data_IF_560424335318
#
_entry.id   IF_560424335318
#
_cell.length_a   1.000
_cell.length_b   1.000
_cell.length_c   1.000
_cell.angle_alpha   90.00
_cell.angle_beta   90.00
_cell.angle_gamma   90.00
#
_symmetry.space_group_name_H-M   'P 1'
#
loop_
_entity.id
_entity.type
_entity.pdbx_description
1 polymer ?
#
# COMPACT_ATOMS: atom_id res chain seq x y z
N UNK A 1 -16.01 -30.25 -22.97
CA UNK A 1 -14.19 -30.43 -22.02
C UNK A 1 -13.26 -29.28 -22.85
N UNK A 2 -13.54 -28.04 -22.98
CA UNK A 2 -12.91 -26.74 -23.55
C UNK A 2 -12.79 -25.59 -22.40
N UNK A 3 -12.71 -26.11 -21.27
CA UNK A 3 -13.07 -24.83 -20.32
C UNK A 3 -12.14 -24.56 -19.23
N UNK A 4 -10.58 -25.53 -19.05
CA UNK A 4 -9.61 -25.83 -18.25
C UNK A 4 -8.52 -25.34 -19.00
N UNK A 5 -8.62 -25.37 -20.13
CA UNK A 5 -7.13 -25.16 -21.13
C UNK A 5 -6.59 -24.02 -20.83
N UNK A 6 -7.59 -23.12 -21.05
CA UNK A 6 -7.31 -21.37 -20.99
C UNK A 6 -6.48 -20.60 -19.40
N UNK A 7 -6.92 -21.80 -18.49
CA UNK A 7 -6.24 -21.01 -17.22
C UNK A 7 -4.63 -21.95 -16.89
N UNK A 8 -4.21 -22.69 -18.35
CA UNK A 8 -3.06 -23.21 -17.78
C UNK A 8 -1.88 -22.49 -19.08
N UNK A 9 -2.47 -21.44 -19.74
CA UNK A 9 -1.78 -20.89 -20.60
C UNK A 9 -1.17 -19.52 -20.04
N UNK A 10 -2.03 -18.72 -19.08
CA UNK A 10 -2.28 -17.67 -18.65
C UNK A 10 -0.72 -17.99 -17.39
N UNK A 11 -0.72 -19.07 -17.01
CA UNK A 11 -0.13 -19.13 -15.44
C UNK A 11 1.58 -19.08 -16.40
N UNK A 12 1.56 -19.55 -17.51
CA UNK A 12 2.74 -19.66 -18.23
C UNK A 12 3.33 -18.27 -18.63
N UNK A 13 2.44 -17.29 -18.82
CA UNK A 13 2.57 -15.88 -19.05
C UNK A 13 3.16 -15.17 -17.48
N UNK A 14 2.43 -16.04 -16.63
CA UNK A 14 3.14 -15.18 -15.10
C UNK A 14 4.84 -15.44 -15.00
N UNK A 15 4.82 -17.14 -14.77
CA UNK A 15 6.08 -17.32 -15.13
C UNK A 15 7.10 -16.73 -15.65
N UNK A 16 7.35 -16.27 -17.13
CA UNK A 16 7.92 -15.90 -17.72
C UNK A 16 8.08 -14.09 -17.38
N UNK A 17 6.98 -13.16 -16.34
CA UNK A 17 7.09 -12.47 -16.04
C UNK A 17 7.95 -11.71 -14.87
N UNK A 18 8.52 -12.99 -14.28
CA UNK A 18 9.98 -13.11 -13.07
C UNK A 18 10.97 -13.73 -13.56
N UNK A 19 11.17 -13.51 -14.70
CA UNK A 19 12.75 -13.99 -15.29
C UNK A 19 13.46 -13.23 -15.99
N UNK A 20 12.83 -11.62 -16.06
CA UNK A 20 13.41 -11.09 -16.71
C UNK A 20 13.68 -9.55 -16.05
N UNK A 21 14.38 -8.65 -15.86
CA UNK A 21 14.97 -7.88 -15.43
C UNK A 21 14.20 -6.68 -16.35
N UNK A 22 13.88 -5.35 -15.54
CA UNK A 22 13.88 -4.29 -16.11
C UNK A 22 12.92 -3.55 -15.34
N UNK A 23 12.61 -3.61 -13.85
CA UNK A 23 12.00 -2.51 -12.65
C UNK A 23 12.57 -1.29 -12.01
N UNK A 24 13.94 -0.96 -12.53
CA UNK A 24 14.15 0.18 -12.28
C UNK A 24 14.44 1.34 -13.07
N UNK A 25 14.02 2.10 -12.53
CA UNK A 25 14.37 3.90 -13.77
C UNK A 25 15.64 4.78 -13.27
N UNK A 26 16.31 3.90 -12.54
CA UNK A 26 17.51 5.00 -12.24
C UNK A 26 18.87 4.48 -13.32
N UNK A 27 19.48 5.49 -13.67
CA UNK A 27 20.60 5.37 -14.68
C UNK A 27 21.47 4.65 -13.70
N UNK A 28 21.90 3.93 -14.65
CA UNK A 28 22.83 2.22 -14.03
C UNK A 28 23.87 3.06 -13.63
N UNK A 29 24.45 3.84 -12.37
CA UNK A 29 25.22 3.80 -11.76
C UNK A 29 24.96 4.11 -10.45
N UNK A 30 23.69 3.98 -9.90
CA UNK A 30 23.20 4.49 -8.19
C UNK A 30 22.07 3.48 -7.77
N UNK A 31 22.03 2.36 -8.81
CA UNK A 31 20.88 1.16 -8.67
C UNK A 31 21.64 0.01 -7.60
N UNK A 32 21.47 0.03 -6.25
CA UNK A 32 22.04 -1.19 -5.07
C UNK A 32 21.15 -2.37 -5.16
N UNK A 33 20.48 -2.60 -6.71
CA UNK A 33 20.01 -4.10 -6.87
C UNK A 33 20.97 -5.13 -7.56
N UNK A 34 22.29 -4.88 -7.50
CA UNK A 34 23.31 -5.58 -7.54
C UNK A 34 24.32 -6.11 -6.31
N UNK A 35 24.63 -5.64 -5.26
CA UNK A 35 24.57 -6.24 -4.23
C UNK A 35 24.07 -5.98 -3.11
N UNK A 36 23.98 -7.72 -2.68
CA UNK A 36 23.85 -8.37 -1.35
C UNK A 36 22.66 -8.00 -0.28
N UNK A 37 22.39 -8.96 0.29
CA UNK A 37 21.10 -9.29 1.08
C UNK A 37 20.73 -8.56 2.09
N UNK A 38 20.37 -7.16 2.09
CA UNK A 38 20.53 -6.42 3.39
C UNK A 38 19.57 -6.06 3.50
N UNK A 39 18.36 -6.22 4.27
CA UNK A 39 17.06 -5.79 4.48
C UNK A 39 17.69 -4.03 5.19
N UNK A 40 17.83 -3.02 4.63
CA UNK A 40 17.97 -1.51 5.08
C UNK A 40 16.33 -1.07 5.28
N UNK A 41 16.26 -0.57 6.35
CA UNK A 41 14.41 0.13 6.88
C UNK A 41 14.57 1.05 5.87
N UNK A 42 13.05 1.03 5.18
CA UNK A 42 12.52 1.74 4.50
C UNK A 42 12.37 3.24 4.82
N UNK A 43 12.81 3.84 6.07
CA UNK A 43 12.24 4.76 7.15
C UNK A 43 13.43 5.88 6.51
N UNK A 44 14.62 5.80 6.41
CA UNK A 44 15.47 6.31 6.72
C UNK A 44 15.39 7.25 5.12
N UNK A 45 16.05 6.30 3.79
CA UNK A 45 16.36 6.84 2.47
C UNK A 45 15.11 7.63 2.13
N UNK A 46 13.75 7.57 2.49
CA UNK A 46 12.47 7.79 2.29
C UNK A 46 12.63 9.60 2.36
N UNK A 47 13.02 9.64 4.20
CA UNK A 47 12.69 11.09 3.98
C UNK A 47 14.12 12.00 3.44
N UNK A 48 14.97 10.93 3.36
CA UNK A 48 15.93 12.22 2.80
C UNK A 48 16.12 12.46 1.03
N UNK A 49 14.95 11.27 0.51
CA UNK A 49 14.80 12.11 -0.78
C UNK A 49 13.66 12.85 -0.78
N UNK A 50 12.58 12.58 -0.20
CA UNK A 50 11.71 14.10 0.31
C UNK A 50 12.07 15.34 0.44
N UNK A 51 13.15 15.00 1.54
CA UNK A 51 13.77 16.24 1.70
C UNK A 51 14.74 17.08 -0.01
N UNK A 52 15.26 16.21 -0.31
CA UNK A 52 16.10 16.37 -2.18
C UNK A 52 15.06 16.86 -2.69
N UNK A 53 13.86 16.47 -2.89
CA UNK A 53 12.59 16.88 -3.92
C UNK A 53 12.20 18.20 -3.25
N UNK A 54 12.20 18.08 -2.03
CA UNK A 54 11.35 19.22 -1.65
C UNK A 54 12.46 20.97 -1.99
N UNK A 55 13.49 21.06 -1.90
CA UNK A 55 14.40 21.93 -2.19
C UNK A 55 14.63 22.07 -4.13
N UNK A 56 14.16 21.27 -4.87
CA UNK A 56 14.02 22.07 -6.21
C UNK A 56 13.02 22.11 -6.86
N UNK A 57 11.66 22.23 -6.04
CA UNK A 57 10.51 21.93 -6.43
C UNK A 57 10.17 24.06 -6.35
N UNK A 58 10.87 25.03 -6.19
CA UNK A 58 10.67 25.92 -6.09
C UNK A 58 11.10 26.91 -7.62
N UNK A 59 11.26 26.17 -8.60
CA UNK A 59 11.66 26.13 -9.95
C UNK A 59 11.03 25.75 -11.51
N UNK A 60 10.45 25.00 -11.31
CA UNK A 60 9.48 23.90 -12.41
C UNK A 60 8.14 24.94 -12.35
N UNK A 61 7.73 24.62 -13.61
CA UNK A 61 6.62 25.64 -14.23
C UNK A 61 5.27 24.41 -13.40
N UNK A 62 4.18 25.38 -13.82
CA UNK A 62 3.06 25.46 -13.44
C UNK A 62 1.96 23.90 -13.52
N UNK A 63 2.67 22.92 -14.63
CA UNK A 63 1.86 21.55 -15.39
C UNK A 63 2.36 20.30 -14.17
N UNK A 64 3.28 20.63 -13.07
CA UNK A 64 3.59 19.32 -12.16
C UNK A 64 2.89 19.31 -11.15
N UNK A 65 2.02 20.26 -10.59
CA UNK A 65 1.04 20.03 -9.31
C UNK A 65 -0.59 19.58 -10.37
N UNK A 66 -0.52 19.31 -10.83
CA UNK A 66 -2.07 18.48 -11.36
C UNK A 66 -2.01 17.40 -12.57
N UNK A 67 -2.96 16.36 -12.56
CA UNK A 67 -2.90 15.47 -13.43
C UNK A 67 -4.31 15.08 -13.44
N UNK A 68 -4.34 14.50 -14.91
CA UNK A 68 -5.96 14.40 -15.10
C UNK A 68 -6.29 12.88 -15.31
N UNK A 69 -6.98 12.59 -14.25
CA UNK A 69 -6.73 10.76 -13.50
C UNK A 69 -8.27 9.87 -13.92
N UNK A 70 -8.22 8.71 -14.55
CA UNK A 70 -9.48 8.23 -14.52
C UNK A 70 -10.07 7.53 -13.11
N UNK A 71 -11.19 7.74 -12.53
CA UNK A 71 -12.15 7.08 -11.86
C UNK A 71 -12.98 5.80 -12.05
N UNK A 72 -12.84 4.77 -11.90
CA UNK A 72 -13.73 3.94 -12.42
C UNK A 72 -14.81 3.52 -11.03
N UNK A 73 -15.96 3.44 -11.56
CA UNK A 73 -17.40 3.11 -11.09
C UNK A 73 -16.90 1.19 -11.10
N UNK A 74 -17.98 0.79 -10.07
CA UNK A 74 -18.40 -0.78 -10.25
C UNK A 74 -18.86 -1.43 -11.82
N UNK A 75 -19.76 -0.96 -12.56
CA UNK A 75 -20.24 -0.80 -13.78
C UNK A 75 -19.13 -0.40 -14.42
N UNK A 76 -18.00 0.04 -14.83
CA UNK A 76 -16.79 0.14 -15.38
C UNK A 76 -17.00 1.20 -16.06
N UNK A 77 -18.14 2.07 -16.00
CA UNK A 77 -17.66 3.79 -16.42
C UNK A 77 -17.08 4.70 -15.24
N UNK A 78 -16.67 5.18 -15.70
CA UNK A 78 -15.66 6.32 -15.28
C UNK A 78 -15.96 7.93 -15.58
N UNK A 79 -15.19 9.01 -14.16
CA UNK A 79 -15.09 9.63 -14.71
C UNK A 79 -13.35 10.25 -14.52
N UNK A 80 -13.02 10.86 -15.65
CA UNK A 80 -11.81 11.98 -15.84
C UNK A 80 -12.30 13.42 -14.69
N UNK A 81 -10.99 13.31 -13.64
CA UNK A 81 -10.85 14.71 -12.97
C UNK A 81 -9.24 15.12 -12.89
N UNK A 82 -9.10 16.43 -13.07
CA UNK A 82 -7.86 17.17 -12.67
C UNK A 82 -7.77 16.80 -11.46
N UNK A 83 -6.50 16.16 -10.81
CA UNK A 83 -6.41 16.02 -9.67
C UNK A 83 -4.98 17.04 -9.36
N UNK A 84 -5.59 17.95 -8.29
CA UNK A 84 -4.35 18.86 -8.32
C UNK A 84 -3.56 18.08 -6.78
N UNK A 85 -2.24 18.70 -6.16
CA UNK A 85 -2.04 18.28 -5.68
C UNK A 85 -2.05 18.41 -3.79
N UNK A 86 -3.34 19.26 -3.64
CA UNK A 86 -4.05 19.15 -2.09
C UNK A 86 -5.04 18.99 -2.30
N UNK A 87 -5.33 17.93 -3.41
CA UNK A 87 -7.26 17.17 -3.30
C UNK A 87 -6.66 16.13 -2.80
N UNK A 88 -7.48 16.02 -1.07
CA UNK A 88 -7.38 14.92 -0.64
C UNK A 88 -8.75 13.68 -1.15
N UNK A 89 -8.08 12.66 -0.88
CA UNK A 89 -9.55 10.99 -0.90
C UNK A 89 -10.83 11.76 -0.66
N UNK A 90 -10.58 12.48 0.80
CA UNK A 90 -12.57 12.65 0.79
C UNK A 90 -13.12 13.70 -0.04
N UNK A 91 -12.20 14.79 0.11
CA UNK A 91 -13.28 15.65 -1.45
C UNK A 91 -13.21 15.11 -2.50
N UNK A 92 -12.43 14.28 -3.05
CA UNK A 92 -12.42 13.75 -4.23
C UNK A 92 -13.84 12.64 -4.19
N UNK A 93 -14.50 12.19 -3.61
CA UNK A 93 -14.80 11.37 -2.62
C UNK A 93 -16.74 11.95 -3.29
N UNK A 94 -16.32 13.16 -2.71
CA UNK A 94 -17.59 14.32 -2.47
C UNK A 94 -17.78 14.59 -3.89
N UNK A 95 -16.80 15.03 -4.73
CA UNK A 95 -17.06 15.37 -6.13
C UNK A 95 -17.50 14.51 -6.81
N UNK A 96 -16.75 12.80 -6.91
CA UNK A 96 -17.37 12.03 -7.67
C UNK A 96 -18.94 11.27 -7.24
N UNK A 97 -18.86 11.49 -6.24
CA UNK A 97 -20.58 11.41 -5.63
C UNK A 97 -21.26 12.37 -6.55
N UNK A 98 -21.15 13.79 -6.16
CA UNK A 98 -21.88 14.65 -7.08
C UNK A 98 -21.88 14.50 -8.93
N UNK A 99 -20.98 13.84 -9.11
CA UNK A 99 -20.43 14.09 -10.74
C UNK A 99 -21.18 12.55 -11.30
N UNK A 100 -21.74 11.35 -10.62
CA UNK A 100 -21.86 10.55 -10.66
C UNK A 100 -23.34 10.26 -10.47
N UNK A 101 -24.30 11.53 -9.88
CA UNK A 101 -25.44 11.73 -9.12
C UNK A 101 -25.65 10.68 -8.06
N UNK A 102 -24.87 10.52 -7.41
CA UNK A 102 -25.50 9.30 -6.35
C UNK A 102 -25.30 9.92 -5.04
N UNK A 103 -25.84 9.06 -3.98
CA UNK A 103 -26.39 9.99 -2.68
C UNK A 103 -24.89 10.39 -2.07
N UNK A 104 -24.87 10.92 -1.03
CA UNK A 104 -23.84 11.43 0.04
C UNK A 104 -23.53 10.62 0.69
N UNK A 105 -22.76 9.68 1.14
CA UNK A 105 -22.04 8.83 1.99
C UNK A 105 -20.68 8.94 2.46
N UNK A 106 -20.95 8.50 3.90
CA UNK A 106 -19.57 8.23 4.11
C UNK A 106 -18.53 7.40 3.79
N UNK A 107 -19.39 6.02 3.37
CA UNK A 107 -18.79 4.89 2.61
C UNK A 107 -17.97 5.19 1.56
N UNK A 108 -18.29 6.19 1.04
CA UNK A 108 -17.50 6.43 -0.43
C UNK A 108 -15.98 6.47 -0.50
N UNK A 109 -15.44 5.86 -1.11
CA UNK A 109 -13.71 5.46 -1.00
C UNK A 109 -12.94 5.53 -2.54
N UNK A 110 -11.83 6.21 -2.67
CA UNK A 110 -11.28 5.81 -3.35
C UNK A 110 -10.00 4.29 -3.74
N UNK A 111 -9.74 3.59 -4.65
CA UNK A 111 -8.83 2.02 -4.09
C UNK A 111 -8.22 2.10 -5.29
N UNK A 112 -7.00 2.17 -4.99
CA UNK A 112 -5.72 1.60 -5.96
C UNK A 112 -5.54 0.33 -6.30
N UNK A 113 -6.08 -0.29 -7.42
CA UNK A 113 -6.04 -1.44 -7.89
C UNK A 113 -4.93 -1.46 -8.67
N UNK A 114 -4.49 -2.19 -8.24
CA UNK A 114 -2.56 -3.16 -8.99
C UNK A 114 -3.07 -4.00 -9.80
N UNK A 115 -3.34 -4.01 -10.78
CA UNK A 115 -4.25 -4.77 -11.29
C UNK A 115 -3.13 -6.08 -12.08
N UNK A 116 -1.89 -6.39 -11.99
CA UNK A 116 -1.06 -6.95 -12.15
C UNK A 116 -0.49 -8.11 -11.42
N UNK A 117 -1.06 -7.26 -9.94
CA UNK A 117 -0.35 -7.71 -8.97
C UNK A 117 -1.59 -8.87 -7.95
N UNK A 118 -2.72 -8.28 -8.49
CA UNK A 118 -4.22 -8.73 -7.87
C UNK A 118 -4.65 -8.43 -6.90
N UNK A 119 -3.78 -6.57 -6.59
CA UNK A 119 -3.55 -6.54 -5.17
C UNK A 119 -4.60 -5.08 -5.29
N UNK A 120 -5.49 -4.99 -3.92
CA UNK A 120 -5.94 -3.54 -3.87
C UNK A 120 -6.17 -2.82 -2.52
N UNK A 121 -5.73 -1.54 -2.47
CA UNK A 121 -6.09 -0.47 -1.05
C UNK A 121 -6.91 0.97 -1.07
N UNK A 122 -7.20 0.71 0.04
CA UNK A 122 -8.29 1.69 0.15
C UNK A 122 -7.38 3.04 0.11
N UNK A 123 -7.72 4.31 -0.13
CA UNK A 123 -6.73 5.38 0.05
C UNK A 123 -7.37 6.08 1.47
N UNK A 124 -6.97 6.52 2.40
CA UNK A 124 -7.54 7.23 3.85
C UNK A 124 -7.85 8.65 3.45
N UNK A 125 -9.01 9.29 4.21
CA UNK A 125 -9.78 10.29 3.80
C UNK A 125 -8.43 11.27 3.60
N UNK A 126 -7.68 11.64 4.09
CA UNK A 126 -6.49 12.86 4.57
C UNK A 126 -5.53 12.23 3.31
N UNK A 127 -5.43 11.59 2.38
CA UNK A 127 -4.02 10.95 1.80
C UNK A 127 -4.25 11.88 1.00
N UNK A 128 -3.10 12.80 -0.17
CA UNK A 128 -3.36 13.46 -1.17
C UNK A 128 -3.58 12.32 -2.67
N UNK A 129 -4.43 12.98 -3.24
CA UNK A 129 -4.98 11.92 -4.48
C UNK A 129 -3.74 11.64 -5.41
N UNK A 130 -2.88 12.98 -5.74
CA UNK A 130 -1.91 12.84 -6.40
C UNK A 130 -0.69 12.76 -6.30
N UNK A 131 -0.61 12.72 -4.42
CA UNK A 131 0.94 11.89 -4.22
C UNK A 131 1.06 10.52 -4.22
N UNK A 132 0.05 9.73 -3.75
CA UNK A 132 -0.52 8.51 -4.27
C UNK A 132 -0.51 7.79 -5.44
N UNK A 133 -0.64 8.65 -6.65
CA UNK A 133 -0.49 8.46 -7.85
C UNK A 133 1.07 8.47 -8.14
N UNK A 134 1.80 9.42 -7.67
CA UNK A 134 2.89 9.42 -8.27
C UNK A 134 3.54 8.45 -7.14
N UNK A 135 3.43 8.50 -6.27
CA UNK A 135 4.48 6.80 -5.14
C UNK A 135 3.63 5.93 -6.02
N UNK A 136 2.68 5.49 -6.69
CA UNK A 136 1.99 4.55 -7.38
C UNK A 136 3.16 4.47 -8.35
N UNK A 137 3.42 5.79 -9.32
CA UNK A 137 4.19 5.68 -10.60
C UNK A 137 5.74 5.37 -10.25
N UNK A 138 5.94 5.48 -9.11
CA UNK A 138 7.34 5.96 -8.82
C UNK A 138 7.95 4.31 -8.34
N UNK A 139 7.13 3.41 -8.03
CA UNK A 139 7.01 2.27 -7.45
C UNK A 139 7.35 1.19 -8.65
N UNK A 140 6.38 1.57 -9.52
CA UNK A 140 6.29 0.78 -10.70
C UNK A 140 5.75 1.74 -12.11
N UNK A 141 6.71 1.88 -12.69
CA UNK A 141 6.27 2.53 -14.42
C UNK A 141 5.66 2.07 -15.27
N UNK A 142 5.58 0.21 -14.85
CA UNK A 142 5.30 -0.36 -16.02
C UNK A 142 3.75 -1.27 -15.87
N UNK A 143 4.03 -1.03 -14.27
CA UNK A 143 2.47 -1.73 -13.77
C UNK A 143 1.17 -1.45 -13.70
N UNK A 144 0.04 -2.11 -14.27
CA UNK A 144 -1.05 -1.54 -14.63
C UNK A 144 -1.72 -1.30 -13.31
N UNK A 145 -2.02 -0.47 -13.17
CA UNK A 145 -2.73 0.40 -12.16
C UNK A 145 -4.47 0.93 -12.54
N UNK A 146 -4.91 0.92 -11.75
CA UNK A 146 -6.39 1.97 -11.81
C UNK A 146 -6.73 2.71 -10.33
N UNK A 147 -7.52 3.45 -10.21
CA UNK A 147 -8.39 4.04 -9.50
C UNK A 147 -9.74 3.33 -9.41
N UNK A 148 -10.22 3.22 -8.39
CA UNK A 148 -11.91 2.44 -8.55
C UNK A 148 -12.82 3.90 -7.49
N UNK A 149 -13.92 3.82 -7.44
CA UNK A 149 -14.99 4.68 -6.51
C UNK A 149 -15.63 3.69 -6.56
N UNK A 150 -15.86 3.49 -5.19
CA UNK A 150 -16.77 2.51 -4.32
C UNK A 150 -17.28 2.48 -3.42
N UNK A 151 -18.26 2.19 -2.33
CA UNK A 151 -18.94 2.47 -1.39
C UNK A 151 -18.06 1.20 -0.97
N UNK A 152 -16.73 1.19 0.66
CA UNK A 152 -16.35 0.23 1.54
C UNK A 152 -17.20 0.45 2.67
N UNK A 153 -18.42 -0.36 2.88
CA UNK A 153 -18.81 -0.08 4.45
C UNK A 153 -17.97 -0.59 5.97
N UNK A 154 -16.81 -1.44 5.44
CA UNK A 154 -16.22 -1.79 6.42
C UNK A 154 -14.85 -0.16 6.61
N UNK A 155 -14.67 0.49 6.05
CA UNK A 155 -13.50 2.10 6.64
C UNK A 155 -13.88 2.34 7.55
N UNK A 156 -15.07 2.33 8.23
CA UNK A 156 -15.07 2.68 9.52
C UNK A 156 -15.88 1.74 10.74
N UNK A 157 -16.31 0.54 10.57
CA UNK A 157 -16.27 -0.69 11.19
C UNK A 157 -15.60 -0.44 12.24
N UNK A 158 -14.38 -0.12 12.44
CA UNK A 158 -13.66 0.13 13.41
C UNK A 158 -14.26 0.94 14.58
N UNK A 159 -14.57 2.32 14.00
CA UNK A 159 -14.96 3.45 15.27
C UNK A 159 -16.47 2.97 15.47
N UNK A 160 -17.22 1.69 15.01
CA UNK A 160 -18.24 2.06 15.52
C UNK A 160 -18.29 0.68 17.07
N UNK A 161 -17.48 0.26 17.13
CA UNK A 161 -16.57 -0.90 18.12
C UNK A 161 -15.52 -1.03 18.66
N UNK A 162 -14.81 0.52 19.16
CA UNK A 162 -13.41 0.70 19.38
C UNK A 162 -13.01 -0.59 20.19
N UNK A 163 -13.63 -0.69 21.06
CA UNK A 163 -12.99 -0.98 22.87
C UNK A 163 -13.10 -2.38 22.17
N UNK A 164 -12.76 -3.28 20.93
CA UNK A 164 -12.24 -4.74 20.36
C UNK A 164 -11.17 -4.25 20.06
N UNK A 165 -10.71 -3.70 19.77
CA UNK A 165 -9.18 -3.91 19.21
C UNK A 165 -8.24 -3.01 20.11
N UNK A 166 -8.55 -1.40 20.68
CA UNK A 166 -8.19 -0.10 20.99
C UNK A 166 -8.59 -0.65 22.70
N UNK A 167 -7.76 -0.70 23.47
CA UNK A 167 -8.06 -1.06 25.01
C UNK A 167 -8.15 0.79 25.93
N UNK A 168 -7.17 1.43 25.16
CA UNK A 168 -6.35 2.83 25.53
C UNK A 168 -6.38 3.98 24.29
N UNK A 169 -7.24 4.68 24.86
CA UNK A 169 -6.93 5.53 23.75
C UNK A 169 -5.57 6.44 23.51
N UNK A 170 -5.49 6.35 22.15
CA UNK A 170 -3.90 6.97 21.69
C UNK A 170 -3.19 6.06 22.37
N UNK A 171 -3.16 4.56 22.34
CA UNK A 171 -2.06 3.82 22.50
C UNK A 171 -2.14 2.42 21.39
N UNK A 172 -1.48 2.33 20.66
CA UNK A 172 -1.08 1.35 19.66
C UNK A 172 -1.65 0.08 20.29
N UNK A 173 -2.64 -0.39 19.84
CA UNK A 173 -2.99 -2.03 20.26
C UNK A 173 -2.01 -3.27 20.29
N UNK A 174 -1.91 -3.82 21.47
CA UNK A 174 -0.84 -4.87 21.23
C UNK A 174 -1.62 -6.24 20.21
N UNK A 175 -1.48 -6.77 19.19
CA UNK A 175 -2.22 -7.79 18.59
C UNK A 175 -1.52 -8.79 18.14
N UNK A 176 -1.84 -9.94 18.35
CA UNK A 176 -0.74 -11.17 18.48
C UNK A 176 -1.52 -12.17 17.83
N UNK A 177 -1.15 -12.67 16.89
CA UNK A 177 -1.74 -13.99 15.80
C UNK A 177 -0.82 -14.76 15.02
N UNK A 178 -1.28 -15.78 14.50
CA UNK A 178 -0.68 -16.36 13.39
C UNK A 178 -1.04 -16.11 12.19
N UNK A 179 0.30 -16.18 11.16
CA UNK A 179 -0.19 -15.31 10.03
C UNK A 179 0.42 -16.66 9.22
N UNK A 180 0.23 -16.37 7.46
CA UNK A 180 0.93 -17.27 6.74
C UNK A 180 1.40 -16.62 5.53
N UNK A 181 2.42 -16.93 5.48
CA UNK A 181 3.78 -16.07 4.96
C UNK A 181 4.18 -16.76 3.48
N UNK A 182 3.65 -16.33 2.19
CA UNK A 182 4.29 -16.92 0.96
C UNK A 182 5.75 -16.68 0.68
N UNK A 183 6.54 -17.94 1.05
CA UNK A 183 8.13 -18.38 1.00
C UNK A 183 7.97 -18.11 -0.85
N UNK A 184 8.77 -16.60 -1.48
CA UNK A 184 8.19 -16.66 -2.73
C UNK A 184 9.57 -17.35 -3.43
N UNK A 185 10.84 -17.86 -2.71
CA UNK A 185 11.89 -18.59 -3.56
C UNK A 185 11.24 -20.49 -3.64
N UNK A 186 10.51 -20.78 -2.40
CA UNK A 186 10.16 -22.44 -2.22
C UNK A 186 8.63 -22.81 -2.47
N UNK A 187 7.70 -21.58 -3.03
CA UNK A 187 6.45 -21.63 -3.42
C UNK A 187 5.96 -22.19 -2.17
N UNK A 188 6.08 -22.24 -1.19
CA UNK A 188 5.75 -22.84 -0.08
C UNK A 188 4.78 -21.59 0.72
N UNK A 189 3.78 -22.01 1.40
CA UNK A 189 2.92 -20.88 2.49
C UNK A 189 3.64 -21.78 4.25
N UNK A 190 4.39 -20.56 5.34
CA UNK A 190 4.80 -21.30 6.10
C UNK A 190 4.22 -20.08 7.21
N UNK A 191 3.51 -21.04 8.47
CA UNK A 191 2.99 -20.42 9.46
C UNK A 191 3.98 -19.93 10.03
N UNK A 192 3.66 -18.96 10.45
CA UNK A 192 4.37 -17.39 11.02
C UNK A 192 3.63 -16.99 12.07
N UNK A 193 4.63 -16.28 13.59
CA UNK A 193 3.52 -15.89 14.18
C UNK A 193 3.80 -14.22 14.35
N UNK A 194 2.80 -13.44 14.31
CA UNK A 194 2.80 -12.09 14.46
C UNK A 194 3.07 -11.29 15.77
N UNK A 195 3.53 -10.30 16.34
CA UNK A 195 2.77 -9.39 16.73
C UNK A 195 3.13 -7.95 16.59
N UNK A 196 2.15 -7.12 16.79
CA UNK A 196 1.76 -5.74 16.46
C UNK A 196 1.85 -5.17 18.33
N UNK A 197 3.06 -4.09 18.17
CA UNK A 197 3.51 -4.00 19.30
C UNK A 197 4.31 -2.60 19.45
N UNK A 198 4.05 -1.45 20.53
CA UNK A 198 4.84 0.41 19.94
C UNK A 198 4.72 0.31 18.84
N UNK A 199 3.65 0.62 17.87
CA UNK A 199 3.82 0.73 16.48
C UNK A 199 5.28 0.11 15.47
N UNK A 200 5.32 -1.48 15.79
CA UNK A 200 6.54 -2.10 15.09
C UNK A 200 5.69 -3.22 14.98
N UNK A 201 5.70 -3.86 14.17
CA UNK A 201 5.11 -5.37 13.49
C UNK A 201 6.22 -6.86 13.63
N UNK A 202 6.37 -7.28 14.98
CA UNK A 202 7.46 -8.33 14.90
C UNK A 202 6.81 -9.68 14.54
N UNK A 203 7.77 -10.61 13.62
CA UNK A 203 7.50 -11.62 12.96
C UNK A 203 8.14 -12.67 13.37
N UNK A 204 7.89 -13.85 13.98
CA UNK A 204 8.57 -15.30 14.03
C UNK A 204 8.02 -16.80 13.47
N UNK A 205 8.89 -17.11 13.36
CA UNK A 205 8.79 -18.92 13.27
C UNK A 205 8.30 -19.67 14.28
N UNK A 206 8.86 -18.95 15.10
CA UNK A 206 9.32 -19.91 17.02
C UNK A 206 8.69 -18.82 17.75
N UNK A 207 7.04 -19.70 18.14
CA UNK A 207 6.50 -18.83 19.15
C UNK A 207 7.01 -17.86 20.08
N UNK A 208 8.07 -19.21 20.75
CA UNK A 208 8.45 -18.62 22.14
C UNK A 208 9.66 -17.47 21.82
N UNK A 209 9.65 -17.34 20.78
CA UNK A 209 11.08 -15.97 20.39
C UNK A 209 10.19 -14.63 21.12
N UNK A 210 8.67 -14.78 20.37
CA UNK A 210 7.81 -13.83 20.33
C UNK A 210 7.23 -14.03 21.77
N UNK A 211 7.09 -14.90 22.36
CA UNK A 211 6.07 -14.53 24.18
C UNK A 211 7.21 -14.34 24.90
N UNK A 212 8.60 -14.12 24.66
CA UNK A 212 9.54 -13.63 25.67
C UNK A 212 9.37 -11.93 25.79
N UNK A 213 9.16 -11.56 24.31
CA UNK A 213 9.08 -9.98 23.23
C UNK A 213 7.52 -9.36 24.26
N UNK A 214 6.68 -10.56 23.95
CA UNK A 214 5.41 -9.44 24.80
C UNK A 214 5.33 -9.50 26.25
N UNK A 215 6.06 -10.63 26.96
CA UNK A 215 6.36 -10.18 28.57
C UNK A 215 7.38 -8.96 29.26
N UNK A 216 8.24 -8.89 28.12
CA UNK A 216 9.22 -7.54 28.18
C UNK A 216 8.39 -6.33 28.61
N UNK A 217 9.35 -5.46 29.57
CA UNK A 217 9.13 -3.82 29.85
C UNK A 217 9.14 -3.37 28.23
N UNK A 218 8.43 -2.13 28.33
CA UNK A 218 8.70 -1.08 26.87
C UNK A 218 10.13 -1.32 26.56
N UNK A 219 10.37 -0.37 27.55
CA UNK A 219 12.07 -0.15 27.77
C UNK A 219 12.98 -0.66 27.48
N UNK A 220 13.42 -1.70 27.84
CA UNK A 220 13.99 -3.35 27.20
C UNK A 220 13.64 -3.61 26.19
N UNK A 221 12.37 -3.99 25.44
CA UNK A 221 11.93 -4.36 24.17
C UNK A 221 12.76 -3.10 23.28
N UNK A 222 12.74 -1.67 23.83
CA UNK A 222 13.44 -0.99 22.51
C UNK A 222 14.74 -0.87 22.54
N UNK A 223 15.44 -1.07 23.48
CA UNK A 223 16.90 -1.39 23.26
C UNK A 223 17.52 -2.44 22.36
N UNK A 224 16.75 -3.71 22.42
CA UNK A 224 16.93 -4.77 21.26
C UNK A 224 16.83 -4.35 20.06
N UNK A 225 16.64 -3.42 19.69
CA UNK A 225 15.89 -2.68 18.24
C UNK A 225 16.49 -1.70 17.73
N UNK A 226 17.76 -1.73 18.38
CA UNK A 226 18.70 -0.44 17.98
C UNK A 226 19.78 -1.24 17.60
#
# INVERSE_FOLDING_TARGET
MSRIKDWFEERLRFSKMFRCMQWCRYPRAKCTCSQGVGYARLHETVEETFREIQYDELASTSREQSEELAFFNDNESFQLVVVERNLCASDLCQLLALKNRTEKSVHWSIIEQWNDLGLERMLEDHEYVLAAYKDMKMFSCHARFKFRFRKEFRKYEFFHHPHYLVIQEGMCPVIFSHIWIRDEKKKIWIKTYMLLRDQRLFISQKIHSLAKFMRMPKEQALELVR
#
